data_IF_395788126281
#
_entry.id   IF_395788126281
#
_cell.length_a   1.000
_cell.length_b   1.000
_cell.length_c   1.000
_cell.angle_alpha   90.00
_cell.angle_beta   90.00
_cell.angle_gamma   90.00
#
_symmetry.space_group_name_H-M   'P 1'
#
loop_
_entity.id
_entity.type
_entity.pdbx_description
1 polymer ?
#
# COMPACT_ATOMS: atom_id res chain seq x y z
N UNK A 1 -33.52 -14.61 -28.02
CA UNK A 1 -32.51 -13.74 -29.13
C UNK A 1 -31.98 -12.38 -27.95
N UNK A 2 -30.30 -13.28 -27.92
CA UNK A 2 -29.63 -12.82 -26.78
C UNK A 2 -29.45 -11.72 -26.76
N UNK A 3 -29.00 -10.94 -26.42
CA UNK A 3 -28.22 -9.81 -26.40
C UNK A 3 -26.56 -10.19 -26.01
N UNK A 4 -25.62 -9.85 -26.92
CA UNK A 4 -24.56 -10.15 -26.42
C UNK A 4 -24.03 -8.90 -26.12
N UNK A 5 -23.65 -8.49 -24.34
CA UNK A 5 -23.16 -7.42 -23.83
C UNK A 5 -21.36 -7.94 -24.00
N UNK A 6 -20.98 -6.76 -24.92
CA UNK A 6 -20.07 -7.05 -25.26
C UNK A 6 -19.14 -6.03 -23.99
N UNK A 7 -18.13 -6.57 -23.11
CA UNK A 7 -17.38 -6.35 -21.69
C UNK A 7 -16.04 -5.66 -22.91
N UNK A 8 -16.00 -4.68 -23.23
CA UNK A 8 -14.48 -4.07 -23.63
C UNK A 8 -13.45 -4.13 -22.81
N UNK A 9 -12.39 -4.42 -22.21
CA UNK A 9 -11.75 -4.73 -21.41
C UNK A 9 -10.56 -3.90 -22.34
N UNK A 10 -10.20 -2.24 -21.58
CA UNK A 10 -9.24 -1.53 -22.39
C UNK A 10 -8.36 -1.88 -21.62
N UNK A 11 -7.09 -2.61 -22.27
CA UNK A 11 -5.87 -2.55 -21.75
C UNK A 11 -5.01 -1.77 -21.79
N UNK A 12 -4.81 -0.87 -21.56
CA UNK A 12 -3.64 0.62 -21.91
C UNK A 12 -2.54 -0.06 -20.85
N UNK A 13 -1.35 -1.12 -22.55
CA UNK A 13 -0.25 -1.03 -21.80
C UNK A 13 1.12 0.11 -21.70
N UNK A 14 1.02 0.62 -20.66
CA UNK A 14 1.96 1.48 -19.90
C UNK A 14 3.44 0.87 -20.20
N UNK A 15 4.63 1.07 -20.89
CA UNK A 15 5.36 0.81 -20.55
C UNK A 15 6.46 1.43 -19.07
N UNK A 16 6.21 0.28 -17.80
CA UNK A 16 6.72 1.93 -16.62
C UNK A 16 7.78 0.52 -16.19
N UNK A 17 8.98 1.55 -16.06
CA UNK A 17 10.40 1.05 -15.29
C UNK A 17 10.27 -0.10 -13.90
N UNK A 18 11.24 -1.06 -13.63
CA UNK A 18 10.89 -1.81 -12.90
C UNK A 18 11.75 -1.59 -11.38
N UNK A 19 11.04 0.12 -11.38
CA UNK A 19 11.99 0.47 -9.88
C UNK A 19 10.37 0.70 -9.05
N UNK A 20 10.36 0.19 -7.86
CA UNK A 20 8.91 0.15 -7.19
C UNK A 20 9.32 1.52 -6.36
N UNK A 21 8.65 2.34 -6.86
CA UNK A 21 8.55 3.72 -6.34
C UNK A 21 7.10 3.83 -6.00
N UNK A 22 6.90 4.45 -4.64
CA UNK A 22 5.51 5.88 -4.10
C UNK A 22 5.36 6.57 -4.78
N UNK A 23 4.95 6.38 -6.43
CA UNK A 23 4.44 7.48 -7.45
C UNK A 23 3.57 8.59 -7.07
N UNK A 24 3.56 9.35 -7.63
CA UNK A 24 2.11 10.32 -7.89
C UNK A 24 0.83 9.17 -7.58
N UNK A 25 0.86 8.35 -8.45
CA UNK A 25 -0.17 7.66 -8.52
C UNK A 25 -0.87 6.92 -7.25
N UNK A 26 0.11 6.13 -6.44
CA UNK A 26 -0.17 6.16 -4.88
C UNK A 26 -0.31 6.84 -3.90
N UNK A 27 0.41 8.02 -4.18
CA UNK A 27 0.63 9.40 -3.31
C UNK A 27 -1.24 9.60 -3.40
N UNK A 28 -1.72 9.99 -4.26
CA UNK A 28 -2.81 10.60 -4.42
C UNK A 28 -4.55 9.37 -4.13
N UNK A 29 -3.71 7.92 -4.18
CA UNK A 29 -4.58 7.59 -4.24
C UNK A 29 -4.86 7.33 -2.56
N UNK A 30 -3.66 7.05 -1.77
CA UNK A 30 -3.41 7.31 -0.39
C UNK A 30 -4.20 8.40 0.03
N UNK A 31 -4.11 9.77 -0.63
CA UNK A 31 -4.99 10.65 -0.06
C UNK A 31 -6.26 10.87 -0.56
N UNK A 32 -6.89 10.45 -1.65
CA UNK A 32 -8.20 10.28 -1.64
C UNK A 32 -9.00 9.33 -0.87
N UNK A 33 -8.46 8.06 -0.36
CA UNK A 33 -8.93 7.29 0.61
C UNK A 33 -8.72 7.45 2.02
N UNK A 34 -7.69 8.60 2.44
CA UNK A 34 -8.09 9.46 3.54
C UNK A 34 -9.17 10.72 3.83
N UNK A 35 -9.19 11.06 2.75
CA UNK A 35 -10.15 11.70 2.77
C UNK A 35 -11.47 11.58 2.70
N UNK A 36 -11.70 10.34 2.08
CA UNK A 36 -12.93 10.00 1.45
C UNK A 36 -13.89 9.06 2.60
N UNK A 37 -12.85 7.98 3.69
CA UNK A 37 -12.94 6.92 4.21
C UNK A 37 -12.75 7.25 5.87
N UNK A 38 -11.58 7.91 5.71
CA UNK A 38 -10.45 8.34 7.49
C UNK A 38 -10.34 9.99 7.77
N UNK A 39 -11.02 10.65 7.22
CA UNK A 39 -11.40 12.09 6.91
C UNK A 39 -9.88 12.88 8.11
N UNK A 40 -10.49 12.36 9.57
CA UNK A 40 -9.64 12.94 10.74
C UNK A 40 -8.57 12.04 11.57
N UNK A 41 -7.82 11.30 10.63
CA UNK A 41 -7.24 10.04 11.02
C UNK A 41 -5.62 10.74 10.48
N UNK A 42 -4.76 10.91 11.68
CA UNK A 42 -3.24 10.18 11.34
C UNK A 42 -3.03 8.77 10.72
N UNK A 43 -2.05 8.70 9.97
CA UNK A 43 -2.31 7.20 9.29
C UNK A 43 -0.37 6.96 9.10
N UNK A 44 0.15 5.48 9.92
CA UNK A 44 1.07 4.73 9.41
C UNK A 44 1.43 4.74 8.62
N UNK A 45 2.44 4.48 7.39
CA UNK A 45 2.64 3.78 6.56
C UNK A 45 3.80 2.69 6.72
N UNK A 46 3.44 1.62 6.29
CA UNK A 46 4.80 0.52 6.74
C UNK A 46 5.20 0.50 4.79
N UNK A 47 5.98 0.87 4.63
CA UNK A 47 7.05 0.96 3.52
C UNK A 47 8.12 0.01 3.30
N UNK A 48 8.78 -0.26 2.24
CA UNK A 48 10.38 -0.51 1.91
C UNK A 48 10.68 0.49 1.02
N UNK A 49 10.14 1.38 0.73
CA UNK A 49 10.50 2.50 -0.42
C UNK A 49 11.44 3.58 -0.19
N UNK A 50 12.75 4.11 -0.59
CA UNK A 50 13.93 4.67 -0.57
C UNK A 50 13.46 5.92 0.25
N UNK A 51 14.46 6.79 0.99
CA UNK A 51 14.58 7.40 1.69
C UNK A 51 13.66 8.65 1.03
N UNK A 52 14.55 9.31 -0.08
CA UNK A 52 13.88 9.76 -0.94
C UNK A 52 12.64 10.09 -1.53
N UNK A 53 11.98 8.62 -1.77
CA UNK A 53 10.94 8.85 -1.94
C UNK A 53 9.79 8.82 -0.95
N UNK A 54 10.11 8.24 0.16
CA UNK A 54 9.21 8.58 1.84
C UNK A 54 9.09 10.18 1.70
N UNK A 55 10.59 10.70 1.64
CA UNK A 55 10.57 12.51 2.01
C UNK A 55 9.78 12.94 0.82
N UNK A 56 9.79 12.37 -0.06
CA UNK A 56 8.59 12.80 -1.28
C UNK A 56 6.93 13.10 -0.85
N UNK A 57 6.89 11.69 -0.45
CA UNK A 57 5.45 11.58 -0.06
C UNK A 57 5.55 11.97 1.31
N UNK A 58 5.97 12.37 2.44
CA UNK A 58 5.68 13.15 3.21
C UNK A 58 5.75 14.54 3.11
N UNK A 59 6.28 15.24 2.22
CA UNK A 59 6.25 17.14 1.81
C UNK A 59 4.60 16.40 1.41
N UNK A 60 4.23 15.68 0.25
CA UNK A 60 3.19 16.23 -0.61
C UNK A 60 1.94 15.47 0.78
N UNK A 61 1.74 15.02 1.46
CA UNK A 61 0.61 14.78 2.57
C UNK A 61 0.66 15.89 3.58
N UNK A 62 2.04 16.32 3.77
CA UNK A 62 1.76 17.10 4.71
C UNK A 62 1.32 18.68 4.05
N UNK A 63 1.77 19.00 2.47
CA UNK A 63 0.72 19.71 1.90
C UNK A 63 -0.34 19.83 1.93
N UNK A 64 -1.10 18.60 1.98
CA UNK A 64 -2.57 18.34 1.96
C UNK A 64 -2.88 18.16 3.16
N UNK A 65 -2.15 18.50 4.17
CA UNK A 65 -2.79 18.83 6.17
C UNK A 65 -2.97 17.33 6.70
N UNK A 66 -2.38 16.30 5.79
CA UNK A 66 -2.58 14.61 6.63
C UNK A 66 -1.14 14.51 7.34
N UNK A 67 -1.59 14.52 8.33
CA UNK A 67 -0.66 14.04 9.57
C UNK A 67 -0.19 12.09 9.31
N UNK A 68 1.40 11.92 9.27
CA UNK A 68 1.78 10.62 8.85
C UNK A 68 2.59 10.17 9.86
N UNK A 69 2.62 9.24 10.31
CA UNK A 69 4.04 8.48 10.18
C UNK A 69 4.65 7.11 9.07
N UNK A 70 5.70 7.37 8.84
CA UNK A 70 6.39 6.22 7.63
C UNK A 70 7.73 5.52 8.43
N UNK A 71 7.63 4.29 8.89
CA UNK A 71 8.02 3.05 9.39
C UNK A 71 8.43 2.08 8.12
N UNK A 72 9.78 2.02 7.90
CA UNK A 72 10.33 0.95 7.20
C UNK A 72 9.74 -0.60 7.68
N UNK A 73 9.69 -1.39 6.71
CA UNK A 73 9.06 -3.14 6.93
C UNK A 73 10.65 -3.23 6.06
N UNK A 74 11.14 -4.21 6.61
CA UNK A 74 12.29 -5.36 6.56
C UNK A 74 12.48 -6.37 7.33
N UNK A 75 12.65 -7.93 6.22
CA UNK A 75 13.03 -8.85 6.99
C UNK A 75 11.95 -9.52 8.18
N UNK A 76 12.29 -9.74 9.15
CA UNK A 76 11.14 -10.26 10.81
C UNK A 76 11.43 -8.80 11.20
N UNK A 77 9.79 -8.14 10.78
CA UNK A 77 9.68 -6.84 11.68
C UNK A 77 9.09 -7.37 12.55
N UNK A 78 9.30 -6.52 13.69
CA UNK A 78 8.37 -7.07 14.61
C UNK A 78 7.71 -5.55 15.18
N UNK A 79 6.43 -5.77 15.15
CA UNK A 79 6.02 -3.96 15.02
C UNK A 79 4.93 -4.50 16.93
N UNK A 80 5.80 -3.35 17.83
CA UNK A 80 4.78 -3.18 18.46
C UNK A 80 3.46 -2.39 18.37
N UNK A 81 2.07 -3.17 17.95
CA UNK A 81 0.88 -2.10 17.85
C UNK A 81 0.29 -1.56 19.27
N UNK A 82 0.78 -0.13 19.02
CA UNK A 82 0.87 0.66 20.42
C UNK A 82 -0.91 0.73 20.78
N UNK A 83 -0.99 -0.17 21.93
CA UNK A 83 -1.85 0.54 23.02
C UNK A 83 -2.33 1.11 23.64
N UNK A 84 -2.35 2.30 22.32
CA UNK A 84 -2.74 3.54 22.49
C UNK A 84 -3.96 3.74 23.19
N UNK A 85 -4.80 4.57 23.75
CA UNK A 85 -6.14 5.22 23.84
C UNK A 85 -7.28 5.44 22.87
N UNK A 86 -5.70 6.24 21.98
CA UNK A 86 -6.45 6.69 20.61
C UNK A 86 -6.62 5.74 19.46
N UNK A 87 -6.72 4.53 19.86
CA UNK A 87 -7.01 3.46 18.80
C UNK A 87 -7.78 3.35 17.51
N UNK A 88 -8.93 4.18 18.26
CA UNK A 88 -9.68 4.60 17.14
C UNK A 88 -9.59 5.41 15.37
N UNK A 89 -8.52 5.71 16.13
CA UNK A 89 -7.42 6.58 14.98
C UNK A 89 -6.85 5.94 14.09
N UNK A 90 -6.48 4.72 14.58
CA UNK A 90 -5.16 3.36 13.75
C UNK A 90 -5.80 3.27 12.44
N UNK A 91 -5.29 4.36 11.76
CA UNK A 91 -5.29 4.28 10.12
C UNK A 91 -3.96 3.47 9.54
N UNK A 92 -3.91 2.05 8.93
CA UNK A 92 -2.75 1.55 9.05
C UNK A 92 -2.60 1.29 7.06
N UNK A 93 -1.34 2.35 6.41
CA UNK A 93 -0.83 2.23 5.09
C UNK A 93 -0.32 0.74 5.19
N UNK A 94 -0.45 -0.70 4.53
CA UNK A 94 0.52 -1.49 4.58
C UNK A 94 1.03 -1.69 2.63
N UNK A 95 2.55 -1.83 1.99
CA UNK A 95 2.61 -2.13 1.25
C UNK A 95 3.32 -3.71 0.92
N UNK A 96 2.44 -4.62 0.73
CA UNK A 96 2.46 -5.84 0.92
C UNK A 96 3.37 -6.69 0.05
N UNK A 97 4.07 -5.50 -0.74
CA UNK A 97 4.96 -6.22 -1.80
C UNK A 97 6.02 -6.00 -0.74
N UNK A 98 6.76 -5.49 0.45
CA UNK A 98 7.82 -5.35 0.97
C UNK A 98 7.74 -6.76 1.41
N UNK A 99 9.30 -7.15 2.03
CA UNK A 99 9.58 -8.33 2.56
C UNK A 99 8.99 -8.61 4.09
N UNK A 100 8.71 -7.68 4.67
CA UNK A 100 8.22 -7.90 6.05
C UNK A 100 6.32 -7.75 6.13
N UNK A 101 5.96 -7.60 5.27
CA UNK A 101 4.69 -7.06 5.17
C UNK A 101 4.25 -8.25 5.85
N UNK A 102 4.05 -9.19 5.37
CA UNK A 102 3.30 -10.31 5.51
C UNK A 102 3.73 -11.17 7.21
N UNK A 103 4.56 -10.87 7.53
CA UNK A 103 5.06 -11.09 9.03
C UNK A 103 4.13 -9.89 9.94
N UNK A 104 4.36 -8.32 9.11
CA UNK A 104 2.94 -7.33 10.32
C UNK A 104 1.51 -7.89 10.15
N UNK A 105 1.28 -8.28 9.01
CA UNK A 105 -0.12 -8.44 8.58
C UNK A 105 -0.36 -9.71 9.59
N UNK A 106 0.21 -10.76 9.74
CA UNK A 106 0.56 -11.95 11.05
C UNK A 106 0.07 -11.83 12.29
N UNK A 107 1.17 -10.69 12.66
CA UNK A 107 0.66 -10.41 13.61
C UNK A 107 -0.11 -9.34 14.23
N UNK A 108 -0.32 -8.48 13.49
CA UNK A 108 -1.65 -7.83 13.41
C UNK A 108 -2.88 -8.41 13.79
N UNK A 109 -3.07 -9.68 12.73
CA UNK A 109 -3.98 -10.91 13.16
C UNK A 109 -3.72 -11.04 14.68
N UNK A 110 -2.82 -12.40 15.21
CA UNK A 110 -2.55 -12.60 16.44
C UNK A 110 -2.89 -11.76 17.55
N UNK A 111 -2.44 -10.30 17.18
CA UNK A 111 -3.02 -9.34 18.28
C UNK A 111 -4.07 -8.76 18.11
N UNK A 112 -5.02 -9.16 17.22
CA UNK A 112 -6.60 -8.05 17.25
C UNK A 112 -7.12 -7.54 16.32
N UNK A 113 -5.66 -6.90 15.56
CA UNK A 113 -5.84 -5.38 15.43
C UNK A 113 -6.07 -5.14 13.66
N UNK A 114 -6.91 -6.53 13.05
CA UNK A 114 -7.90 -6.35 12.17
C UNK A 114 -9.42 -6.47 12.41
N UNK A 115 -9.37 -6.19 13.92
CA UNK A 115 -10.72 -5.52 14.84
C UNK A 115 -11.12 -4.07 14.49
N UNK A 116 -12.36 -3.61 14.31
CA UNK A 116 -12.80 -2.23 14.72
C UNK A 116 -12.30 -1.84 16.05
N UNK A 117 -11.49 -0.28 15.97
CA UNK A 117 -12.09 0.33 15.03
C UNK A 117 -10.99 0.84 14.14
N UNK A 118 -9.57 0.06 14.59
CA UNK A 118 -8.87 -0.35 13.41
C UNK A 118 -9.45 -0.25 12.12
N UNK A 119 -8.37 0.37 11.14
CA UNK A 119 -8.42 0.41 9.53
C UNK A 119 -7.25 0.43 8.83
N UNK A 120 -7.25 -0.68 7.78
CA UNK A 120 -5.95 -1.03 7.27
C UNK A 120 -6.48 -0.61 5.60
N UNK A 121 -5.28 -0.10 4.86
CA UNK A 121 -5.12 0.05 3.71
C UNK A 121 -4.15 -1.10 3.27
N UNK A 122 -4.08 -1.40 2.81
CA UNK A 122 -3.25 -3.04 1.74
C UNK A 122 -3.15 -2.64 0.33
N UNK A 123 -1.78 -1.90 -0.13
CA UNK A 123 -1.52 -1.49 -1.17
C UNK A 123 -0.85 -2.74 -1.47
N UNK A 124 -0.94 -3.09 -3.39
CA UNK A 124 -0.23 -3.81 -4.00
C UNK A 124 0.18 -4.00 -4.83
N UNK A 125 1.55 -3.43 -5.99
CA UNK A 125 1.57 -3.22 -7.23
C UNK A 125 2.08 -4.57 -8.07
N UNK A 126 0.58 -4.90 -8.55
CA UNK A 126 0.84 -5.86 -9.75
C UNK A 126 1.16 -5.86 -11.34
N UNK A 127 2.06 -4.97 -11.28
CA UNK A 127 2.86 -4.64 -12.38
C UNK A 127 4.49 -5.20 -12.42
N UNK A 128 4.75 -5.66 -10.85
CA UNK A 128 6.18 -6.42 -10.51
C UNK A 128 5.71 -7.44 -10.51
N UNK A 129 4.52 -8.10 -10.39
CA UNK A 129 3.83 -9.95 -10.52
C UNK A 129 3.97 -9.67 -11.82
N UNK A 130 3.75 -9.25 -12.99
CA UNK A 130 3.14 -9.54 -14.36
C UNK A 130 4.75 -9.44 -14.86
N UNK A 131 5.67 -9.26 -14.79
CA UNK A 131 7.42 -9.22 -14.93
C UNK A 131 7.83 -10.28 -15.03
N UNK A 132 7.42 -10.93 -13.58
CA UNK A 132 8.05 -12.28 -13.09
C UNK A 132 7.27 -13.61 -13.68
N UNK A 133 6.48 -13.62 -14.33
CA UNK A 133 5.70 -14.35 -15.39
C UNK A 133 5.99 -14.12 -16.85
N UNK A 134 6.61 -13.01 -17.39
CA UNK A 134 6.85 -12.79 -18.68
C UNK A 134 8.31 -13.23 -18.73
N UNK A 135 9.21 -13.08 -17.76
CA UNK A 135 10.56 -13.66 -17.42
C UNK A 135 10.69 -15.22 -17.32
N UNK A 136 9.63 -16.01 -16.82
CA UNK A 136 9.52 -17.31 -17.17
C UNK A 136 9.20 -17.62 -18.77
N UNK A 137 8.98 -16.92 -19.02
CA UNK A 137 8.75 -17.56 -20.34
C UNK A 137 9.73 -16.87 -21.88
N UNK A 138 10.64 -16.59 -21.05
CA UNK A 138 11.71 -16.09 -22.06
C UNK A 138 13.18 -17.76 -22.06
N UNK A 139 12.55 -18.49 -21.33
CA UNK A 139 13.94 -19.82 -20.69
C UNK A 139 13.47 -20.41 -21.66
N UNK A 140 12.87 -20.99 -22.36
CA UNK A 140 12.22 -22.08 -22.93
C UNK A 140 12.05 -21.74 -24.43
N UNK A 141 13.21 -21.56 -25.45
CA UNK A 141 13.38 -21.28 -26.91
C UNK A 141 14.64 -21.48 -26.90
#
# INVERSE_FOLDING_TARGET
MFIKNFIGILILSIRVSADRKIDEIVQTFILDVTNSFYPTSSFSLFHCAEPAEVAELSRFMSKNQKLHEASPIFGEYRFDFVNSPLAHRNFYVVDLDCAGAYELLIQANETGNFIAPTKWLILQDLRATANSMFNGSLDLA
#
